data_IF_608116325851
#
_entry.id   IF_608116325851
#
_cell.length_a   1.000
_cell.length_b   1.000
_cell.length_c   1.000
_cell.angle_alpha   90.00
_cell.angle_beta   90.00
_cell.angle_gamma   90.00
#
_symmetry.space_group_name_H-M   'P 1'
#
loop_
_entity.id
_entity.type
_entity.pdbx_description
1 polymer ?
#
# COMPACT_ATOMS: atom_id res chain seq x y z
N UNK A 1 -60.89 -13.74 23.65
CA UNK A 1 -60.16 -13.03 22.84
C UNK A 1 -59.62 -14.23 21.36
N UNK A 2 -60.19 -13.38 20.41
CA UNK A 2 -59.47 -14.76 19.10
C UNK A 2 -58.03 -14.48 18.80
N UNK A 3 -57.44 -15.47 18.81
CA UNK A 3 -56.15 -15.50 18.43
C UNK A 3 -56.26 -16.07 16.56
N UNK A 4 -55.58 -14.90 15.97
CA UNK A 4 -55.90 -14.86 14.43
C UNK A 4 -54.25 -15.89 14.57
N UNK A 5 -54.57 -17.09 14.16
CA UNK A 5 -53.24 -17.92 13.61
C UNK A 5 -53.12 -16.95 12.49
N UNK A 6 -51.25 -16.72 12.41
CA UNK A 6 -50.53 -16.91 11.05
C UNK A 6 -50.98 -18.00 9.97
N UNK A 7 -51.53 -17.27 8.59
CA UNK A 7 -51.88 -18.25 7.61
C UNK A 7 -50.49 -18.57 6.71
N UNK A 8 -50.36 -19.50 6.27
CA UNK A 8 -49.02 -20.00 5.98
C UNK A 8 -48.63 -18.81 4.52
N UNK A 9 -49.08 -18.48 3.98
CA UNK A 9 -49.37 -17.59 2.98
C UNK A 9 -48.92 -16.64 3.53
N UNK A 10 -48.76 -15.41 4.82
CA UNK A 10 -48.43 -14.60 5.39
C UNK A 10 -47.11 -14.89 5.78
N UNK A 11 -46.41 -16.03 6.26
CA UNK A 11 -44.88 -16.31 6.69
C UNK A 11 -44.69 -16.55 5.48
N UNK A 12 -44.93 -16.89 4.58
CA UNK A 12 -44.61 -17.23 2.88
C UNK A 12 -43.99 -16.09 2.43
N UNK A 13 -44.71 -14.45 2.35
CA UNK A 13 -44.75 -13.52 1.81
C UNK A 13 -43.77 -13.00 3.04
N UNK A 14 -43.45 -13.02 3.89
CA UNK A 14 -42.43 -12.47 5.23
C UNK A 14 -41.26 -12.91 4.90
N UNK A 15 -40.69 -14.73 4.16
CA UNK A 15 -39.39 -14.80 4.21
C UNK A 15 -39.13 -14.28 2.47
N UNK A 16 -40.10 -14.24 1.65
CA UNK A 16 -39.78 -13.82 0.73
C UNK A 16 -39.41 -12.04 0.88
N UNK A 17 -39.92 -11.50 1.42
CA UNK A 17 -39.17 -10.10 1.62
C UNK A 17 -37.55 -10.19 2.32
N UNK A 18 -37.69 -11.20 3.52
CA UNK A 18 -36.47 -11.01 4.13
C UNK A 18 -35.49 -11.29 3.37
N UNK A 19 -35.61 -12.73 2.18
CA UNK A 19 -34.71 -13.17 1.35
C UNK A 19 -34.52 -11.67 0.14
N UNK A 20 -34.90 -11.03 -0.28
CA UNK A 20 -34.54 -10.02 -0.92
C UNK A 20 -34.17 -8.80 -0.45
N UNK A 21 -34.35 -8.68 1.03
CA UNK A 21 -33.70 -7.57 2.07
C UNK A 21 -31.92 -8.23 1.97
N UNK A 22 -31.97 -9.51 2.51
CA UNK A 22 -30.68 -10.89 2.68
C UNK A 22 -29.71 -10.22 1.52
N UNK A 23 -30.19 -10.13 0.80
CA UNK A 23 -29.13 -10.54 -0.64
C UNK A 23 -28.77 -9.24 -0.81
N UNK A 24 -29.43 -7.67 -1.00
CA UNK A 24 -29.90 -6.38 -0.99
C UNK A 24 -28.51 -5.92 0.08
N UNK A 25 -28.63 -6.21 1.64
CA UNK A 25 -27.66 -6.38 2.44
C UNK A 25 -26.33 -6.84 2.20
N UNK A 26 -26.00 -7.59 1.50
CA UNK A 26 -24.35 -8.59 1.30
C UNK A 26 -24.11 -8.08 0.47
N UNK A 27 -24.34 -7.29 -0.50
CA UNK A 27 -23.69 -6.49 -1.92
C UNK A 27 -23.24 -4.97 -1.14
N UNK A 28 -24.05 -4.36 -0.64
CA UNK A 28 -23.50 -3.36 0.18
C UNK A 28 -22.57 -3.35 1.24
N UNK A 29 -22.83 -4.24 2.33
CA UNK A 29 -21.81 -4.66 2.83
C UNK A 29 -20.69 -5.20 2.78
N UNK A 30 -20.37 -6.19 1.37
CA UNK A 30 -19.23 -6.67 0.55
C UNK A 30 -18.63 -5.08 -0.24
N UNK A 31 -19.12 -3.75 -0.58
CA UNK A 31 -18.64 -2.47 -1.05
C UNK A 31 -17.90 -1.79 0.13
N UNK A 32 -18.66 -1.73 1.21
CA UNK A 32 -18.45 -1.05 2.28
C UNK A 32 -17.16 -1.53 3.11
N UNK A 33 -17.14 -2.83 3.18
CA UNK A 33 -16.02 -3.60 3.44
C UNK A 33 -14.26 -2.95 2.79
N UNK A 34 -14.64 -3.67 1.26
CA UNK A 34 -14.05 -3.09 0.50
C UNK A 34 -13.27 -2.21 0.20
N UNK A 35 -13.96 -1.11 0.56
CA UNK A 35 -13.60 0.37 1.05
C UNK A 35 -12.81 0.83 2.04
N UNK A 36 -13.70 0.18 3.40
CA UNK A 36 -12.76 0.09 4.29
C UNK A 36 -10.88 -0.26 4.40
N UNK A 37 -11.09 -1.69 3.60
CA UNK A 37 -9.66 -2.22 3.82
C UNK A 37 -8.98 -1.22 2.54
N UNK A 38 -9.30 -0.82 1.54
CA UNK A 38 -8.49 0.51 0.51
C UNK A 38 -8.06 1.66 1.57
N UNK A 39 -9.53 2.07 2.04
CA UNK A 39 -8.68 3.36 3.20
C UNK A 39 -7.84 3.13 4.35
N UNK A 40 -7.99 1.96 4.94
CA UNK A 40 -6.94 1.54 5.67
C UNK A 40 -5.62 1.42 5.10
N UNK A 41 -5.20 0.76 3.98
CA UNK A 41 -3.93 0.99 3.03
C UNK A 41 -3.57 2.22 2.63
N UNK A 42 -4.54 2.82 2.39
CA UNK A 42 -4.23 4.39 2.23
C UNK A 42 -3.53 5.21 3.43
N UNK A 43 -3.99 5.10 4.73
CA UNK A 43 -4.19 5.65 5.80
C UNK A 43 -2.16 5.45 5.96
N UNK A 44 -2.41 3.93 5.99
CA UNK A 44 -1.35 3.26 6.28
C UNK A 44 0.25 3.77 5.37
N UNK A 45 -0.38 3.97 4.12
CA UNK A 45 0.62 4.49 3.12
C UNK A 45 0.91 5.72 3.04
N UNK A 46 0.33 6.69 3.96
CA UNK A 46 0.33 8.33 4.47
C UNK A 46 1.54 7.79 5.59
N UNK A 47 1.38 7.22 6.30
CA UNK A 47 2.18 7.52 7.69
C UNK A 47 3.37 6.90 7.01
N UNK A 48 3.80 5.90 6.19
CA UNK A 48 4.71 5.65 5.32
C UNK A 48 5.91 6.83 4.92
N UNK A 49 4.67 7.66 3.95
CA UNK A 49 5.07 8.21 3.34
C UNK A 49 5.40 9.62 3.96
N UNK A 50 4.72 9.69 5.37
CA UNK A 50 5.17 10.89 6.12
C UNK A 50 6.47 10.50 6.79
N UNK A 51 6.76 9.57 7.22
CA UNK A 51 8.15 9.23 7.98
C UNK A 51 9.05 9.00 7.11
N UNK A 52 9.39 8.89 5.90
CA UNK A 52 10.20 8.60 4.97
C UNK A 52 10.52 10.16 4.44
N UNK A 53 9.12 11.00 4.28
CA UNK A 53 9.32 12.58 4.13
C UNK A 53 10.18 13.01 5.36
N UNK A 54 10.25 13.03 6.63
CA UNK A 54 10.49 13.49 7.92
C UNK A 54 11.79 13.26 7.54
N UNK A 55 12.23 11.83 6.95
CA UNK A 55 13.75 11.56 7.04
C UNK A 55 14.59 12.37 5.38
N UNK A 56 13.86 12.71 4.61
CA UNK A 56 14.04 13.42 3.41
C UNK A 56 14.46 14.57 4.01
N UNK A 57 13.62 15.43 4.51
CA UNK A 57 13.49 16.67 5.29
C UNK A 57 15.12 16.54 5.84
N UNK A 58 15.46 16.10 7.02
CA UNK A 58 16.58 16.35 8.06
C UNK A 58 18.11 16.07 7.47
N UNK A 59 18.09 14.92 6.43
CA UNK A 59 18.90 14.49 5.91
C UNK A 59 18.99 14.28 4.31
N UNK A 60 18.05 14.53 3.97
CA UNK A 60 18.12 14.84 2.04
C UNK A 60 17.28 13.78 1.14
N UNK A 61 17.56 13.75 0.27
CA UNK A 61 17.14 13.11 -1.00
C UNK A 61 17.94 11.62 -0.40
N UNK A 62 17.05 10.14 -0.36
CA UNK A 62 18.07 8.80 -0.49
C UNK A 62 18.78 9.10 -1.47
N UNK A 63 19.80 8.55 -1.72
CA UNK A 63 20.51 8.60 -2.92
C UNK A 63 22.05 8.04 -2.27
N UNK A 64 22.52 7.28 -3.49
CA UNK A 64 23.68 6.72 -2.85
C UNK A 64 24.99 6.94 -4.24
N UNK A 65 25.59 7.37 -3.69
CA UNK A 65 27.13 8.20 -4.39
C UNK A 65 27.94 6.96 -4.96
N UNK A 66 28.00 6.98 -6.28
CA UNK A 66 28.86 6.19 -7.08
C UNK A 66 30.04 6.00 -7.01
N UNK A 67 30.75 6.36 -6.13
CA UNK A 67 32.07 5.81 -5.51
C UNK A 67 32.02 5.54 -4.01
N UNK A 68 31.10 4.74 -3.28
CA UNK A 68 30.39 4.06 -2.08
C UNK A 68 29.95 3.17 -2.29
N UNK A 69 30.61 2.71 -1.42
CA UNK A 69 29.68 0.44 -0.85
C UNK A 69 28.05 1.05 -1.11
N UNK A 70 27.45 1.31 -2.21
CA UNK A 70 26.22 1.07 -2.13
C UNK A 70 25.11 0.24 -1.51
N UNK A 71 25.46 -0.86 -1.32
CA UNK A 71 24.91 -2.04 0.07
C UNK A 71 25.21 -1.22 1.62
N UNK A 72 26.38 -0.94 1.61
CA UNK A 72 26.63 -0.07 2.76
C UNK A 72 25.41 0.93 3.25
N UNK A 73 25.18 1.89 2.41
CA UNK A 73 24.97 3.18 2.34
C UNK A 73 23.74 2.67 2.77
N UNK A 74 23.21 2.14 1.51
CA UNK A 74 21.29 1.51 1.96
C UNK A 74 21.33 0.90 3.21
N UNK A 75 21.81 0.05 3.55
CA UNK A 75 21.77 -0.72 4.88
C UNK A 75 22.02 0.77 6.11
N UNK A 76 22.90 1.07 6.76
CA UNK A 76 23.02 2.22 7.49
C UNK A 76 21.27 3.38 7.10
N UNK A 77 21.04 3.91 6.20
CA UNK A 77 19.98 4.46 5.42
C UNK A 77 18.30 3.68 5.80
N UNK A 78 18.28 2.46 5.86
CA UNK A 78 17.11 1.87 6.18
C UNK A 78 17.45 1.35 7.77
N UNK A 79 18.82 1.64 8.40
CA UNK A 79 18.63 1.13 9.86
C UNK A 79 17.86 2.27 10.42
N UNK A 80 18.44 3.70 9.99
CA UNK A 80 18.17 4.82 10.67
C UNK A 80 16.48 5.10 10.12
N UNK A 81 16.20 4.72 9.33
CA UNK A 81 14.64 5.37 9.10
C UNK A 81 13.92 4.11 10.10
N UNK A 82 14.39 2.92 10.36
CA UNK A 82 13.85 1.80 10.76
C UNK A 82 14.03 2.01 12.24
N UNK A 83 15.06 2.44 13.01
CA UNK A 83 14.99 3.41 14.47
C UNK A 83 14.51 4.44 14.71
N UNK A 84 14.28 5.16 13.88
CA UNK A 84 13.71 6.81 14.33
C UNK A 84 12.87 7.73 13.49
N UNK A 85 12.29 7.04 12.69
CA UNK A 85 11.62 7.46 11.84
C UNK A 85 10.02 6.67 11.24
N UNK A 86 10.45 5.40 11.04
CA UNK A 86 9.20 4.81 10.53
C UNK A 86 8.42 3.28 11.90
N UNK A 87 7.31 3.70 11.68
CA UNK A 87 6.38 3.25 13.14
C UNK A 87 6.57 1.48 12.29
N UNK A 88 6.70 1.16 11.43
CA UNK A 88 7.00 -0.40 11.24
C UNK A 88 7.95 -0.69 10.38
N UNK A 89 8.97 -1.34 10.56
CA UNK A 89 10.44 -1.76 10.01
C UNK A 89 10.05 -2.07 9.01
N UNK A 90 11.27 -1.31 7.48
CA UNK A 90 11.21 -2.30 6.61
C UNK A 90 12.80 -3.20 6.32
N UNK A 91 13.28 -3.89 5.63
CA UNK A 91 13.72 -4.62 5.22
C UNK A 91 14.21 -4.42 3.67
N UNK A 92 15.69 -4.59 3.32
CA UNK A 92 15.91 -4.35 1.89
C UNK A 92 15.51 -5.97 1.41
N UNK A 93 14.39 -6.10 0.26
CA UNK A 93 14.31 -7.22 -0.71
C UNK A 93 15.03 -7.91 -1.76
N UNK A 94 15.62 -6.27 -2.16
CA UNK A 94 16.46 -6.37 -3.62
C UNK A 94 17.23 -5.13 -3.82
N UNK A 95 18.65 -5.13 -3.96
CA UNK A 95 19.82 -4.51 -4.41
C UNK A 95 19.40 -4.60 -5.95
N UNK A 96 19.00 -3.21 -6.96
CA UNK A 96 19.03 -3.40 -8.03
C UNK A 96 20.96 -3.15 -8.09
N UNK A 97 21.16 -4.61 -9.32
CA UNK A 97 22.82 -4.72 -9.85
C UNK A 97 22.89 -3.39 -10.91
N UNK A 98 22.25 -2.47 -11.37
CA UNK A 98 22.48 -1.38 -11.81
C UNK A 98 23.00 -0.36 -10.27
N UNK A 99 22.65 -0.50 -9.57
CA UNK A 99 23.23 -0.08 -8.53
C UNK A 99 21.82 1.65 -8.50
N UNK A 100 20.89 1.28 -9.39
CA UNK A 100 19.58 2.61 -9.68
C UNK A 100 18.52 2.59 -8.60
N UNK A 101 18.77 1.85 -7.59
CA UNK A 101 17.07 1.34 -7.25
C UNK A 101 17.20 0.16 -6.03
N UNK A 102 16.72 0.63 -4.99
CA UNK A 102 16.74 -0.53 -4.17
C UNK A 102 14.97 -1.22 -3.92
N UNK A 103 14.82 -1.68 -3.55
CA UNK A 103 12.91 -3.06 -3.16
C UNK A 103 13.71 -3.16 -1.69
N UNK A 104 12.38 -2.81 -0.97
CA UNK A 104 12.33 -2.53 0.52
C UNK A 104 10.81 -3.19 0.58
N UNK A 105 10.35 -3.81 1.90
CA UNK A 105 9.67 -3.77 1.85
C UNK A 105 9.32 -4.26 3.75
N UNK A 106 7.91 -4.17 4.23
CA UNK A 106 8.04 -4.06 5.70
C UNK A 106 8.04 -5.27 6.11
N UNK A 107 8.72 -5.60 7.36
CA UNK A 107 9.22 -6.64 8.15
C UNK A 107 7.77 -7.72 8.50
N UNK A 108 7.28 -6.66 9.20
CA UNK A 108 5.92 -7.30 9.70
C UNK A 108 4.06 -6.63 9.23
N UNK A 109 4.58 -5.75 9.15
CA UNK A 109 3.08 -5.13 8.98
C UNK A 109 2.47 -5.37 7.35
N UNK A 110 1.46 -5.34 7.54
CA UNK A 110 0.83 -6.08 5.91
C UNK A 110 -0.47 -4.65 6.06
N UNK A 111 -0.76 -4.88 4.70
CA UNK A 111 -1.74 -4.59 4.18
C UNK A 111 -3.37 -5.12 4.51
N UNK A 112 -4.59 -4.87 4.41
CA UNK A 112 -5.96 -5.31 5.00
C UNK A 112 -5.86 -6.68 3.82
N UNK A 113 -5.21 -7.00 3.02
CA UNK A 113 -5.43 -7.82 1.80
C UNK A 113 -3.93 -9.54 2.04
N UNK A 114 -3.35 -9.02 3.15
CA UNK A 114 -2.30 -9.26 4.12
C UNK A 114 -1.10 -9.64 2.96
N UNK A 115 -0.94 -8.72 2.38
CA UNK A 115 0.69 -8.55 1.15
C UNK A 115 1.07 -7.35 2.20
N UNK A 116 2.89 -7.54 1.80
CA UNK A 116 3.90 -6.89 2.25
C UNK A 116 2.98 -5.02 1.66
N UNK A 117 3.81 -3.97 2.24
CA UNK A 117 3.57 -3.26 1.83
C UNK A 117 5.18 -3.05 0.99
N UNK A 118 5.63 -2.11 0.06
CA UNK A 118 6.41 -2.33 -0.76
C UNK A 118 7.10 -0.70 -0.78
N UNK A 119 8.18 -0.61 -0.76
CA UNK A 119 8.98 0.57 -1.08
C UNK A 119 10.04 0.70 -1.78
N UNK A 120 9.87 1.37 -3.10
CA UNK A 120 11.28 1.31 -3.82
C UNK A 120 11.66 2.91 -4.31
N UNK A 121 13.06 2.81 -3.67
CA UNK A 121 13.68 4.20 -4.09
C UNK A 121 14.39 4.33 -5.44
N UNK A 122 14.24 5.22 -5.84
CA UNK A 122 15.62 5.27 -7.18
C UNK A 122 16.98 6.54 -6.76
N UNK A 123 17.91 5.50 -6.34
CA UNK A 123 18.85 6.17 -6.02
C UNK A 123 20.00 6.65 -7.01
N UNK A 124 19.57 6.57 -8.12
CA UNK A 124 20.43 7.00 -9.42
C UNK A 124 20.57 8.70 -9.07
N UNK A 125 21.55 9.03 -9.19
CA UNK A 125 22.48 10.45 -9.32
C UNK A 125 22.96 11.10 -11.01
N UNK A 126 22.28 10.15 -12.07
CA UNK A 126 23.37 10.31 -13.07
C UNK A 126 22.56 11.14 -14.35
N UNK A 127 22.89 12.12 -15.19
CA UNK A 127 22.33 12.71 -16.20
C UNK A 127 21.32 12.16 -17.22
N UNK A 128 20.64 10.93 -16.85
CA UNK A 128 19.73 10.36 -17.86
C UNK A 128 18.14 11.15 -17.21
N UNK A 129 17.42 11.46 -18.26
CA UNK A 129 16.42 12.36 -18.25
C UNK A 129 15.16 11.70 -18.30
N UNK A 130 15.37 10.63 -17.64
CA UNK A 130 14.10 9.86 -17.43
C UNK A 130 14.17 9.29 -16.15
N UNK A 131 15.24 9.32 -15.18
CA UNK A 131 15.46 9.36 -13.68
C UNK A 131 15.27 10.68 -12.95
N UNK A 132 14.40 10.70 -11.43
CA UNK A 132 14.42 11.79 -10.66
C UNK A 132 15.21 11.23 -9.63
N UNK A 133 15.91 11.22 -9.02
CA UNK A 133 16.78 11.15 -8.20
C UNK A 133 16.54 11.07 -6.81
N UNK A 134 16.09 10.23 -6.10
CA UNK A 134 15.17 10.30 -4.44
C UNK A 134 14.02 10.03 -4.49
N UNK A 135 13.22 9.61 -6.04
CA UNK A 135 12.06 9.16 -5.74
C UNK A 135 11.68 8.05 -5.68
N UNK A 136 10.66 8.48 -4.41
CA UNK A 136 10.74 7.12 -3.34
C UNK A 136 8.35 6.64 -3.68
N UNK A 137 8.44 5.29 -4.30
CA UNK A 137 6.92 5.10 -4.52
C UNK A 137 6.67 4.16 -3.61
N UNK A 138 5.83 3.95 -2.90
CA UNK A 138 5.18 3.07 -1.77
C UNK A 138 4.17 2.72 -2.68
N UNK A 139 3.71 1.22 -2.39
CA UNK A 139 2.98 0.24 -3.40
C UNK A 139 1.81 -0.58 -1.83
N UNK A 140 0.90 -1.07 -2.16
CA UNK A 140 -0.25 -2.13 -1.47
C UNK A 140 -0.42 -2.43 -3.20
N UNK A 141 -0.19 -3.88 -2.72
CA UNK A 141 -0.27 -5.12 -4.18
C UNK A 141 -2.01 -5.18 -4.41
N UNK A 142 -2.74 -4.59 -3.50
CA UNK A 142 -3.91 -5.07 -3.68
C UNK A 142 -4.38 -6.30 -3.20
N UNK A 143 -6.08 -6.39 -3.23
CA UNK A 143 -6.41 -8.07 -3.53
C UNK A 143 -5.85 -9.02 -3.80
N UNK A 144 -5.19 -8.81 -5.42
CA UNK A 144 -4.59 -9.37 -6.07
C UNK A 144 -3.94 -9.91 -6.15
N UNK A 145 -3.03 -9.04 -5.36
CA UNK A 145 -1.86 -9.07 -4.66
C UNK A 145 -0.08 -9.46 -5.42
N UNK A 146 -0.37 -8.78 -6.65
CA UNK A 146 0.01 -8.64 -7.74
C UNK A 146 0.61 -7.14 -8.07
N UNK A 147 1.69 -6.59 -8.08
CA UNK A 147 1.81 -5.08 -8.21
C UNK A 147 1.77 -4.95 -10.05
N UNK A 148 0.41 -4.14 -9.94
CA UNK A 148 0.25 -3.09 -11.12
C UNK A 148 1.55 -2.34 -11.93
N UNK A 149 2.80 -1.77 -11.07
CA UNK A 149 4.03 -0.68 -10.90
C UNK A 149 4.06 -1.03 -12.50
N UNK A 150 4.27 -1.33 -13.52
CA UNK A 150 4.76 -1.58 -14.86
C UNK A 150 3.47 -0.77 -15.78
N UNK A 151 2.08 -0.61 -15.54
CA UNK A 151 1.30 0.28 -15.91
C UNK A 151 1.03 1.66 -15.23
N UNK A 152 1.82 1.79 -14.12
CA UNK A 152 1.72 3.50 -13.66
C UNK A 152 1.58 4.30 -14.27
N UNK A 153 2.18 4.39 -15.32
CA UNK A 153 2.71 5.45 -16.59
C UNK A 153 0.98 5.90 -17.14
N UNK A 154 0.02 4.89 -17.40
CA UNK A 154 -1.17 4.56 -18.14
C UNK A 154 -2.38 4.82 -17.10
N UNK A 155 -2.43 5.40 -15.80
CA UNK A 155 -3.17 5.79 -14.58
C UNK A 155 -3.97 4.44 -14.78
N UNK A 156 -3.62 3.17 -14.91
CA UNK A 156 -4.28 1.97 -14.26
C UNK A 156 -3.82 1.25 -13.61
N UNK A 157 -3.99 1.28 -12.32
CA UNK A 157 -3.37 0.96 -11.23
C UNK A 157 -3.96 -0.67 -10.69
N UNK A 158 -5.09 -0.64 -11.28
CA UNK A 158 -5.74 -1.89 -11.05
C UNK A 158 -6.37 -1.68 -9.39
N UNK A 159 -6.20 -2.56 -8.57
CA UNK A 159 -6.63 -2.53 -7.32
C UNK A 159 -5.02 -2.24 -6.21
N UNK A 160 -4.33 -1.86 -6.89
CA UNK A 160 -3.09 -1.09 -5.91
C UNK A 160 -3.17 -0.14 -5.49
N UNK A 161 -3.21 0.62 -4.10
CA UNK A 161 -2.82 1.54 -3.03
C UNK A 161 -1.03 1.94 -3.39
N UNK A 162 -0.92 3.23 -4.39
CA UNK A 162 0.26 3.76 -4.56
C UNK A 162 0.32 5.05 -4.18
N UNK A 163 1.79 5.50 -3.33
CA UNK A 163 1.78 6.46 -3.02
C UNK A 163 3.18 7.36 -3.60
N UNK A 164 3.41 8.27 -3.91
CA UNK A 164 4.29 8.66 -4.83
C UNK A 164 5.36 9.69 -4.08
N UNK A 165 6.39 9.60 -3.52
CA UNK A 165 7.22 10.75 -3.07
C UNK A 165 7.94 11.26 -4.03
N UNK A 166 8.00 12.55 -4.47
CA UNK A 166 8.96 13.47 -5.41
C UNK A 166 10.07 13.65 -4.31
N UNK A 167 11.50 13.81 -5.11
CA UNK A 167 12.58 14.16 -4.18
C UNK A 167 12.70 15.55 -4.40
N UNK A 168 13.17 16.13 -3.50
CA UNK A 168 13.35 17.97 -3.21
C UNK A 168 14.50 18.58 -3.68
#
# INVERSE_FOLDING_TARGET
>A
MKQKGFTIIEIMGAIAVIGIIMVSAAVTYNRVWLNHQTDVAEGDLRDISSSISSYMIDYGNITAPDDINYETVMTETVELLNKQYLSSELKIDKLADDKRSVNLSTKVKTDPWGNKYQVSVYTYNGDDAANSPGLVVISSNGRDGKSSRSTYKDENFGDDVIAVLEPK
#
